data_IF_303099511706
#
_entry.id   IF_303099511706
#
_cell.length_a   1.000
_cell.length_b   1.000
_cell.length_c   1.000
_cell.angle_alpha   90.00
_cell.angle_beta   90.00
_cell.angle_gamma   90.00
#
_symmetry.space_group_name_H-M   'P 1'
#
loop_
_entity.id
_entity.type
_entity.pdbx_description
1 polymer ?
#
# COMPACT_ATOMS: atom_id res chain seq x y z
N UNK A 1 46.26 -17.53 24.89
CA UNK A 1 45.49 -16.83 25.37
C UNK A 1 44.24 -17.82 25.53
N UNK A 2 43.62 -17.88 26.43
CA UNK A 2 42.45 -18.60 26.86
C UNK A 2 41.02 -18.32 25.89
N UNK A 3 40.34 -18.88 25.46
CA UNK A 3 39.30 -18.79 24.36
C UNK A 3 38.09 -17.96 25.37
N UNK A 4 38.14 -18.30 26.26
CA UNK A 4 37.70 -17.26 27.94
C UNK A 4 37.69 -16.34 27.74
N UNK A 5 38.89 -15.71 27.99
CA UNK A 5 39.22 -14.41 27.97
C UNK A 5 39.23 -13.30 26.62
N UNK A 6 39.15 -14.01 25.65
CA UNK A 6 38.70 -13.56 24.04
C UNK A 6 37.13 -13.25 23.92
N UNK A 7 36.55 -14.29 24.82
CA UNK A 7 34.92 -13.90 25.15
C UNK A 7 34.62 -12.61 25.59
N UNK A 8 35.20 -12.27 27.03
CA UNK A 8 35.01 -11.56 27.67
C UNK A 8 35.70 -9.88 26.63
N UNK A 9 36.89 -10.09 25.93
CA UNK A 9 37.18 -8.89 24.97
C UNK A 9 36.10 -8.59 23.85
N UNK A 10 35.57 -9.26 23.40
CA UNK A 10 34.60 -9.15 22.29
C UNK A 10 33.00 -8.76 22.58
N UNK A 11 32.69 -9.14 24.20
CA UNK A 11 32.01 -8.20 24.87
C UNK A 11 31.98 -6.74 24.87
N UNK A 12 33.18 -6.77 25.62
CA UNK A 12 34.13 -4.62 25.74
C UNK A 12 34.01 -4.23 24.39
N UNK A 13 34.20 -4.90 23.24
CA UNK A 13 34.04 -4.43 22.24
C UNK A 13 32.87 -3.99 21.75
N UNK A 14 31.91 -5.43 21.35
CA UNK A 14 30.87 -4.84 21.46
C UNK A 14 29.93 -3.63 22.08
N UNK A 15 30.21 -3.49 23.16
CA UNK A 15 29.30 -2.80 23.90
C UNK A 15 30.04 -1.20 23.56
N UNK A 16 31.12 -1.05 23.33
CA UNK A 16 31.71 0.01 23.37
C UNK A 16 31.40 0.55 21.75
N UNK A 17 31.31 -0.45 20.41
CA UNK A 17 31.21 -0.37 19.29
C UNK A 17 29.92 0.30 18.74
N UNK A 18 29.34 -0.73 19.78
CA UNK A 18 27.75 -1.33 19.30
C UNK A 18 26.60 -0.96 19.90
N UNK A 19 26.99 0.05 21.22
CA UNK A 19 26.42 -0.32 22.06
C UNK A 19 25.37 -0.97 22.85
N UNK A 20 25.96 -2.24 22.91
CA UNK A 20 25.33 -3.43 23.20
C UNK A 20 25.38 -3.70 24.69
N UNK A 21 24.62 -3.59 25.52
CA UNK A 21 24.57 -4.27 26.63
C UNK A 21 25.49 -5.46 27.30
N UNK A 22 26.65 -5.89 28.19
CA UNK A 22 27.02 -6.80 28.06
C UNK A 22 26.16 -7.43 29.10
N UNK A 23 25.33 -6.99 30.06
CA UNK A 23 23.99 -7.88 30.88
C UNK A 23 23.70 -8.55 29.88
N UNK A 24 22.86 -8.10 28.90
CA UNK A 24 21.84 -8.49 27.76
C UNK A 24 22.58 -9.72 27.01
N UNK A 25 23.99 -9.80 26.81
CA UNK A 25 24.84 -10.49 26.57
C UNK A 25 24.69 -12.08 27.15
N UNK A 26 25.17 -11.50 28.38
CA UNK A 26 25.41 -12.63 29.32
C UNK A 26 23.91 -13.18 29.44
N UNK A 27 22.83 -12.97 29.99
CA UNK A 27 21.73 -13.47 30.23
C UNK A 27 21.18 -14.38 28.68
N UNK A 28 21.39 -13.71 27.77
CA UNK A 28 21.28 -14.37 26.22
C UNK A 28 21.86 -15.95 25.82
N UNK A 29 23.08 -15.80 26.37
CA UNK A 29 24.02 -16.47 26.38
C UNK A 29 23.77 -18.24 27.46
N UNK A 30 23.56 -17.63 28.51
CA UNK A 30 23.07 -18.20 29.58
C UNK A 30 21.81 -18.87 29.16
N UNK A 31 20.31 -17.89 28.53
CA UNK A 31 19.14 -18.94 28.36
C UNK A 31 19.04 -20.04 26.93
N UNK A 32 20.48 -19.45 26.31
CA UNK A 32 20.81 -20.52 24.74
C UNK A 32 21.42 -21.68 25.10
N UNK A 33 22.40 -21.56 26.24
CA UNK A 33 22.77 -22.87 26.43
C UNK A 33 22.28 -23.60 27.91
N UNK A 34 20.91 -23.30 28.41
CA UNK A 34 20.16 -24.03 29.04
C UNK A 34 19.58 -24.49 28.09
N UNK A 35 18.63 -23.68 26.91
CA UNK A 35 18.18 -24.58 25.80
C UNK A 35 18.94 -25.86 25.07
N UNK A 36 19.95 -25.70 24.96
CA UNK A 36 21.04 -26.80 24.22
C UNK A 36 21.47 -27.82 25.08
N UNK A 37 21.51 -27.46 26.47
CA UNK A 37 21.69 -28.40 27.72
C UNK A 37 20.68 -29.20 27.72
N UNK A 38 19.31 -28.73 27.14
CA UNK A 38 17.92 -29.23 27.37
C UNK A 38 17.41 -30.23 26.27
N UNK A 39 18.47 -29.87 25.25
CA UNK A 39 18.04 -30.97 23.75
C UNK A 39 19.08 -32.00 24.24
N UNK A 40 20.51 -32.04 24.93
CA UNK A 40 21.18 -32.80 25.18
C UNK A 40 20.78 -33.87 26.35
N UNK A 41 20.32 -33.47 27.34
CA UNK A 41 20.16 -34.07 28.66
C UNK A 41 18.83 -34.22 29.00
N UNK A 42 17.72 -34.01 28.20
CA UNK A 42 16.35 -34.04 28.31
C UNK A 42 15.58 -32.84 28.51
N UNK A 43 14.22 -33.02 27.43
CA UNK A 43 13.59 -31.29 28.05
C UNK A 43 12.91 -31.06 29.49
N UNK A 44 13.02 -32.16 30.67
CA UNK A 44 12.51 -32.34 32.09
C UNK A 44 13.37 -32.05 32.59
N UNK A 45 14.46 -32.10 32.51
CA UNK A 45 15.88 -31.61 33.55
C UNK A 45 15.80 -30.02 33.59
N UNK A 46 16.27 -29.61 34.83
CA UNK A 46 15.73 -28.74 35.79
C UNK A 46 17.65 -28.08 35.49
N UNK A 47 18.27 -27.34 34.29
CA UNK A 47 19.50 -26.97 33.74
C UNK A 47 19.34 -25.62 34.12
N UNK A 48 20.14 -24.92 34.65
CA UNK A 48 20.46 -23.73 34.85
C UNK A 48 22.40 -23.47 33.74
N UNK A 49 22.51 -22.04 33.46
CA UNK A 49 23.90 -21.61 33.21
C UNK A 49 24.65 -20.36 34.08
N UNK A 50 25.81 -20.56 34.01
CA UNK A 50 25.99 -19.41 34.56
C UNK A 50 27.73 -18.99 33.61
N UNK A 51 27.41 -17.64 33.51
CA UNK A 51 28.78 -17.21 32.27
C UNK A 51 29.45 -16.36 33.86
N UNK A 52 30.81 -16.85 34.64
CA UNK A 52 31.55 -15.90 34.83
C UNK A 52 32.34 -14.85 34.39
N UNK A 53 31.90 -13.58 34.72
CA UNK A 53 31.99 -12.34 33.52
C UNK A 53 33.57 -12.13 34.57
N UNK A 54 33.95 -13.00 35.24
CA UNK A 54 35.60 -12.41 35.45
C UNK A 54 36.71 -13.39 34.86
N UNK A 55 36.31 -14.33 34.74
CA UNK A 55 37.29 -15.26 33.70
C UNK A 55 36.81 -15.95 32.74
N UNK A 56 35.20 -15.48 31.99
CA UNK A 56 34.91 -15.88 30.61
C UNK A 56 34.39 -17.63 30.82
N UNK A 57 34.36 -18.37 32.24
CA UNK A 57 34.74 -19.65 32.39
C UNK A 57 32.51 -19.42 32.12
N UNK A 58 32.26 -20.69 31.39
CA UNK A 58 30.64 -21.27 30.74
C UNK A 58 30.55 -22.57 32.37
N UNK A 59 29.78 -22.12 33.26
CA UNK A 59 29.63 -23.21 34.27
C UNK A 59 27.90 -24.19 34.17
N UNK A 60 27.84 -25.18 34.25
CA UNK A 60 26.50 -25.48 33.45
C UNK A 60 26.20 -26.10 34.99
N UNK A 61 25.11 -26.57 35.63
CA UNK A 61 24.51 -27.10 36.72
C UNK A 61 23.34 -27.99 36.32
N UNK A 62 23.45 -28.65 36.93
CA UNK A 62 21.92 -29.33 36.33
C UNK A 62 21.22 -29.66 37.80
N UNK A 63 20.57 -28.85 38.95
CA UNK A 63 19.84 -29.74 39.57
C UNK A 63 18.69 -31.00 39.91
N UNK A 64 19.33 -31.55 40.91
CA UNK A 64 18.79 -32.93 41.16
C UNK A 64 18.01 -33.07 42.54
N UNK A 65 16.70 -34.00 42.64
CA UNK A 65 16.66 -33.57 44.29
C UNK A 65 16.88 -35.26 44.95
N UNK A 66 17.89 -35.13 45.92
CA UNK A 66 18.56 -36.40 46.59
C UNK A 66 17.62 -36.96 47.38
N UNK A 67 17.56 -38.69 46.87
CA UNK A 67 16.69 -39.79 46.79
C UNK A 67 16.99 -40.90 47.45
N UNK A 68 16.80 -41.66 48.49
CA UNK A 68 17.41 -42.91 48.69
C UNK A 68 17.13 -44.11 47.56
N UNK A 69 16.22 -43.92 46.96
CA UNK A 69 16.02 -44.52 45.39
C UNK A 69 15.46 -44.23 44.41
N UNK A 70 16.77 -44.01 43.60
CA UNK A 70 16.59 -43.50 42.19
C UNK A 70 15.88 -43.95 41.31
N UNK A 71 14.76 -43.16 40.86
CA UNK A 71 13.68 -44.21 39.94
C UNK A 71 14.35 -43.21 38.29
N UNK A 72 14.20 -41.56 38.53
CA UNK A 72 14.56 -41.13 37.19
C UNK A 72 16.00 -40.66 37.59
N UNK A 73 17.17 -40.75 36.83
CA UNK A 73 18.39 -40.31 36.89
C UNK A 73 18.53 -39.02 36.24
N UNK A 74 17.34 -38.60 35.24
CA UNK A 74 17.45 -37.12 34.99
C UNK A 74 16.99 -35.86 36.34
N UNK A 75 16.41 -36.67 37.11
CA UNK A 75 15.38 -35.52 38.10
C UNK A 75 16.17 -36.22 39.11
N UNK A 76 16.84 -37.09 39.19
CA UNK A 76 16.91 -37.58 40.95
C UNK A 76 18.63 -37.99 41.23
N UNK A 77 19.35 -38.11 41.98
CA UNK A 77 20.40 -38.42 42.47
C UNK A 77 20.66 -39.02 43.60
N UNK A 78 21.29 -40.29 44.29
CA UNK A 78 21.01 -41.06 45.36
C UNK A 78 21.94 -40.46 46.51
N UNK A 79 21.64 -40.32 47.29
CA UNK A 79 21.81 -39.98 48.60
C UNK A 79 23.59 -39.95 48.84
N UNK A 80 24.66 -41.05 48.42
CA UNK A 80 25.96 -41.68 48.49
C UNK A 80 26.23 -40.92 47.51
N UNK A 81 26.08 -40.63 46.21
CA UNK A 81 26.61 -39.44 45.33
C UNK A 81 25.99 -38.04 45.65
N UNK A 82 25.13 -37.71 46.34
CA UNK A 82 24.71 -36.37 46.72
C UNK A 82 25.97 -35.84 47.89
N UNK A 83 26.08 -36.97 48.96
CA UNK A 83 27.02 -36.54 49.81
C UNK A 83 28.25 -36.39 49.25
N UNK A 84 29.16 -36.94 48.13
CA UNK A 84 30.24 -36.34 47.43
C UNK A 84 29.94 -35.28 47.08
N UNK A 85 29.00 -34.21 46.90
CA UNK A 85 29.05 -33.01 46.45
C UNK A 85 28.75 -31.77 47.34
N UNK A 86 27.64 -32.75 48.81
CA UNK A 86 27.93 -32.05 49.83
C UNK A 86 27.32 -32.68 50.94
N UNK A 87 28.59 -32.77 52.01
CA UNK A 87 28.48 -33.70 52.29
C UNK A 87 26.89 -33.69 54.01
N UNK A 88 26.60 -32.52 54.20
CA UNK A 88 25.20 -32.04 55.21
C UNK A 88 23.79 -32.88 54.47
N UNK A 89 23.81 -33.08 53.07
CA UNK A 89 22.51 -33.51 52.81
C UNK A 89 21.64 -34.12 52.63
N UNK A 90 20.66 -34.38 52.68
CA UNK A 90 19.40 -35.39 53.40
C UNK A 90 18.38 -35.82 52.45
N UNK A 91 17.86 -36.82 52.40
CA UNK A 91 16.91 -37.19 51.52
C UNK A 91 15.81 -36.02 51.19
N UNK A 92 15.59 -35.99 50.24
CA UNK A 92 14.46 -34.47 49.67
C UNK A 92 14.91 -33.19 49.36
N UNK A 93 16.33 -33.44 49.80
CA UNK A 93 17.09 -32.14 49.68
C UNK A 93 17.27 -31.90 47.78
N UNK A 94 17.34 -30.70 47.55
CA UNK A 94 18.17 -30.25 45.89
C UNK A 94 19.62 -30.02 46.39
N UNK A 95 20.21 -30.98 45.10
CA UNK A 95 21.74 -30.19 45.11
C UNK A 95 22.25 -29.72 43.24
N UNK A 96 23.25 -29.51 43.23
CA UNK A 96 23.74 -29.01 42.09
C UNK A 96 24.56 -29.39 42.08
N UNK A 97 24.44 -30.51 40.39
CA UNK A 97 25.96 -31.17 40.12
C UNK A 97 26.26 -30.27 38.72
N UNK A 98 27.61 -30.24 38.52
CA UNK A 98 28.30 -29.92 37.76
C UNK A 98 28.35 -30.62 36.39
N UNK A 99 27.71 -30.00 35.51
CA UNK A 99 27.84 -30.79 34.04
C UNK A 99 29.36 -30.85 33.51
N UNK A 100 30.15 -31.72 33.04
CA UNK A 100 31.30 -31.80 32.90
C UNK A 100 31.61 -30.69 31.72
N UNK A 101 32.49 -29.96 31.63
CA UNK A 101 32.73 -28.64 30.44
C UNK A 101 33.31 -29.65 29.55
N UNK A 102 33.94 -30.81 29.54
CA UNK A 102 34.41 -31.85 28.17
C UNK A 102 33.46 -32.40 27.62
N UNK A 103 32.45 -32.36 27.93
CA UNK A 103 31.29 -32.93 27.07
C UNK A 103 30.29 -32.32 26.69
N UNK A 104 30.40 -30.58 27.14
CA UNK A 104 29.26 -29.74 26.59
C UNK A 104 30.06 -28.60 25.84
N UNK A 105 31.52 -28.57 26.08
CA UNK A 105 32.27 -27.12 25.86
C UNK A 105 32.18 -26.69 24.20
N UNK A 106 32.50 -27.67 23.84
CA UNK A 106 32.18 -27.41 22.46
C UNK A 106 30.66 -26.91 21.73
N UNK A 107 29.79 -27.68 22.52
CA UNK A 107 28.78 -27.21 22.00
C UNK A 107 28.13 -25.81 22.87
N UNK A 108 28.65 -25.71 23.96
CA UNK A 108 28.78 -24.20 24.67
C UNK A 108 29.26 -23.28 23.85
N UNK A 109 30.32 -23.39 23.23
CA UNK A 109 31.15 -22.22 22.50
C UNK A 109 30.73 -21.86 21.11
N UNK A 110 29.95 -22.87 20.83
CA UNK A 110 29.38 -22.76 19.08
C UNK A 110 27.92 -22.04 19.56
N UNK A 111 27.24 -22.21 20.55
CA UNK A 111 25.76 -21.77 20.96
C UNK A 111 26.08 -20.07 21.18
N UNK A 112 27.33 -20.11 22.57
CA UNK A 112 27.50 -18.54 22.49
C UNK A 112 27.94 -18.19 21.15
N UNK A 113 28.83 -18.30 20.04
CA UNK A 113 29.00 -17.43 19.02
C UNK A 113 27.78 -17.26 18.48
N UNK A 114 27.23 -18.40 18.56
CA UNK A 114 25.56 -18.18 17.36
C UNK A 114 24.80 -16.97 18.21
N UNK A 115 24.72 -16.90 19.56
CA UNK A 115 23.87 -15.77 20.40
C UNK A 115 24.56 -14.96 20.19
N UNK A 116 25.86 -14.71 20.29
CA UNK A 116 26.68 -13.17 19.75
C UNK A 116 26.63 -12.75 18.22
N UNK A 117 26.51 -13.68 17.26
CA UNK A 117 26.44 -13.23 16.00
C UNK A 117 24.85 -12.85 16.08
N UNK A 118 23.88 -13.18 16.34
CA UNK A 118 22.43 -12.69 16.45
C UNK A 118 22.37 -11.92 17.07
N UNK A 119 23.00 -11.49 18.67
CA UNK A 119 22.58 -9.79 19.23
C UNK A 119 23.36 -8.72 18.24
N UNK A 120 24.58 -8.82 17.99
CA UNK A 120 25.47 -8.21 16.87
C UNK A 120 24.06 -7.38 15.43
N UNK A 121 23.65 -8.67 14.86
CA UNK A 121 22.77 -8.36 14.08
C UNK A 121 21.36 -7.55 14.50
N UNK A 122 21.06 -8.16 15.34
CA UNK A 122 19.91 -7.41 16.15
C UNK A 122 19.97 -5.85 16.24
N UNK A 123 21.45 -5.45 16.82
CA UNK A 123 21.76 -4.39 17.06
C UNK A 123 22.22 -3.55 15.56
N UNK A 124 22.53 -4.01 14.49
CA UNK A 124 22.89 -3.26 13.54
C UNK A 124 21.31 -3.06 12.69
N UNK A 125 20.67 -4.13 12.58
CA UNK A 125 19.06 -3.19 12.29
C UNK A 125 18.54 -2.47 13.09
N UNK A 126 18.51 -2.49 14.92
CA UNK A 126 18.22 -1.44 15.01
C UNK A 126 18.66 -0.17 15.03
N UNK A 127 20.42 -0.18 14.70
CA UNK A 127 20.72 1.14 14.24
C UNK A 127 20.55 1.83 12.96
N UNK A 128 20.33 0.38 12.10
CA UNK A 128 19.44 1.17 10.83
C UNK A 128 18.28 1.61 10.54
N UNK A 129 17.52 0.42 11.39
CA UNK A 129 16.21 1.28 11.74
C UNK A 129 16.51 2.71 12.20
N UNK A 130 16.52 3.12 13.13
CA UNK A 130 16.77 4.46 14.08
C UNK A 130 17.29 5.35 13.13
N UNK A 131 18.15 5.21 12.35
CA UNK A 131 19.10 6.33 11.46
C UNK A 131 17.91 6.94 10.04
N UNK A 132 17.20 5.67 9.84
CA UNK A 132 16.21 6.00 8.21
C UNK A 132 15.03 5.68 8.28
N UNK A 133 14.14 5.14 9.90
CA UNK A 133 13.08 5.60 9.86
C UNK A 133 12.47 7.56 10.27
N UNK A 134 13.42 8.37 10.62
CA UNK A 134 12.84 9.31 10.34
C UNK A 134 13.16 10.16 8.85
N UNK A 135 13.73 9.17 8.19
CA UNK A 135 13.86 9.68 6.83
C UNK A 135 12.89 9.17 5.76
N UNK A 136 11.97 8.34 6.05
CA UNK A 136 11.04 8.07 4.92
C UNK A 136 10.35 9.59 4.70
N UNK A 137 10.15 9.22 3.44
CA UNK A 137 9.75 10.24 2.60
C UNK A 137 11.03 11.22 1.78
N UNK A 138 12.44 11.15 2.39
CA UNK A 138 13.63 11.48 1.27
C UNK A 138 13.92 10.49 0.03
N UNK A 139 14.39 11.97 -0.48
CA UNK A 139 15.41 11.17 -2.17
C UNK A 139 16.56 10.86 -1.08
N UNK A 140 17.74 10.05 -1.57
CA UNK A 140 18.12 9.13 -1.58
C UNK A 140 19.12 8.92 -2.94
N UNK A 141 20.96 8.68 -2.54
CA UNK A 141 21.60 8.61 -3.72
C UNK A 141 22.42 6.63 -3.11
N UNK A 142 22.53 6.36 -4.06
CA UNK A 142 23.10 5.06 -3.85
C UNK A 142 23.96 4.68 -4.86
N UNK A 143 24.52 3.39 -4.70
CA UNK A 143 25.62 2.68 -5.70
C UNK A 143 24.81 1.05 -5.80
N UNK A 144 24.03 0.90 -6.86
CA UNK A 144 24.14 -0.67 -7.24
C UNK A 144 24.67 -1.92 -6.65
N UNK A 145 24.63 -2.17 -5.57
CA UNK A 145 25.69 -3.51 -5.23
C UNK A 145 25.34 -4.83 -6.03
N UNK A 146 23.95 -4.94 -6.66
CA UNK A 146 23.59 -5.99 -7.36
C UNK A 146 22.04 -6.40 -7.43
N UNK A 147 21.57 -8.02 -7.34
CA UNK A 147 20.32 -7.95 -7.94
C UNK A 147 20.33 -9.28 -7.45
N UNK A 148 18.99 -9.14 -6.93
CA UNK A 148 18.48 -10.20 -5.61
C UNK A 148 17.07 -10.79 -5.76
N UNK A 149 16.52 -12.15 -6.47
CA UNK A 149 15.36 -12.09 -6.98
C UNK A 149 13.82 -11.08 -7.50
N UNK A 150 15.09 -10.61 -8.76
CA UNK A 150 14.27 -9.29 -9.40
C UNK A 150 14.66 -8.08 -8.57
N UNK A 151 14.83 -7.82 -7.14
CA UNK A 151 15.02 -6.42 -6.74
C UNK A 151 15.95 -5.89 -7.19
N UNK A 152 16.60 -4.97 -7.10
CA UNK A 152 17.96 -4.22 -7.22
C UNK A 152 18.60 -3.81 -5.95
N UNK A 153 19.41 -4.33 -5.31
CA UNK A 153 20.06 -4.36 -4.24
C UNK A 153 20.78 -2.68 -4.24
N UNK A 154 20.97 -1.95 -3.37
CA UNK A 154 21.42 -0.64 -3.30
C UNK A 154 22.37 -0.40 -1.86
N UNK A 155 23.19 -0.22 -2.26
CA UNK A 155 24.19 0.41 -1.30
C UNK A 155 24.11 1.63 -1.01
N UNK A 156 23.92 2.21 0.42
CA UNK A 156 23.76 3.13 0.85
C UNK A 156 24.75 3.96 1.81
N UNK A 157 25.87 3.21 1.62
CA UNK A 157 27.19 3.66 2.28
C UNK A 157 27.26 2.76 3.81
N UNK A 158 26.08 2.98 4.79
CA UNK A 158 26.17 2.43 5.85
C UNK A 158 25.35 1.08 5.95
N UNK A 159 24.89 0.55 5.11
CA UNK A 159 23.54 -0.28 4.78
C UNK A 159 23.13 -0.64 3.46
N UNK A 160 22.55 -1.62 3.43
CA UNK A 160 21.93 -2.07 1.92
C UNK A 160 20.39 -1.59 1.90
N UNK A 161 19.93 -1.06 0.49
CA UNK A 161 18.35 -0.97 0.55
C UNK A 161 17.93 -2.09 -0.33
N UNK A 162 16.52 -1.99 -0.23
CA UNK A 162 15.62 -3.01 -1.70
C UNK A 162 14.98 -1.73 -2.09
N UNK A 163 15.66 -1.82 -3.77
CA UNK A 163 13.88 -1.39 -4.78
C UNK A 163 13.71 -2.88 -5.08
N UNK A 164 12.23 -3.04 -4.87
CA UNK A 164 11.77 -3.87 -4.91
C UNK A 164 10.76 -4.14 -6.85
N UNK A 165 10.58 -5.06 -7.46
CA UNK A 165 10.67 -5.32 -8.68
C UNK A 165 8.91 -4.26 -8.68
N UNK A 166 8.31 -4.27 -8.08
CA UNK A 166 7.05 -3.31 -7.99
C UNK A 166 7.06 -1.64 -8.17
N UNK A 167 8.49 -1.10 -7.47
CA UNK A 167 8.97 -0.07 -6.74
C UNK A 167 9.64 0.29 -8.31
N UNK A 168 10.12 -0.71 -9.24
CA UNK A 168 11.58 -0.48 -10.23
C UNK A 168 10.55 0.25 -12.13
N UNK A 169 10.89 0.97 -12.20
CA UNK A 169 10.08 2.35 -13.71
C UNK A 169 10.68 0.85 -14.41
N UNK A 170 9.73 0.03 -15.43
CA UNK A 170 10.28 -1.19 -16.69
C UNK A 170 10.67 -0.42 -17.48
N UNK A 171 10.94 0.57 -18.07
CA UNK A 171 12.20 1.15 -18.75
C UNK A 171 13.75 1.35 -18.23
N UNK A 172 13.66 1.65 -16.97
CA UNK A 172 14.98 2.11 -16.26
C UNK A 172 15.95 0.72 -16.53
N UNK A 173 17.06 0.72 -17.11
CA UNK A 173 18.15 -0.24 -16.91
C UNK A 173 19.28 0.07 -16.04
N UNK A 174 19.54 -0.76 -15.08
CA UNK A 174 20.94 -0.40 -14.13
C UNK A 174 21.84 -1.85 -14.31
N UNK A 175 23.48 -1.41 -14.24
CA UNK A 175 24.04 -2.34 -13.74
C UNK A 175 24.12 -2.35 -12.33
N UNK A 176 25.46 -3.22 -12.01
CA UNK A 176 26.13 -3.38 -11.16
C UNK A 176 27.16 -1.40 -10.96
N UNK A 177 27.69 -1.10 -9.57
CA UNK A 177 28.04 0.18 -10.02
C UNK A 177 27.33 1.20 -10.10
N UNK A 178 25.96 1.43 -10.62
CA UNK A 178 25.35 2.70 -11.24
C UNK A 178 25.51 3.40 -9.87
N UNK A 179 24.77 4.72 -10.49
CA UNK A 179 24.54 4.99 -9.26
C UNK A 179 22.92 5.70 -9.54
N UNK A 180 22.38 5.15 -8.51
CA UNK A 180 21.31 5.55 -8.47
C UNK A 180 20.21 6.25 -7.30
N UNK A 181 19.57 7.61 -7.68
CA UNK A 181 18.50 8.45 -6.64
C UNK A 181 17.34 7.64 -6.68
N UNK A 182 16.70 7.28 -5.10
CA UNK A 182 15.42 6.58 -5.35
C UNK A 182 14.63 7.55 -3.77
N UNK A 183 13.08 7.47 -3.82
CA UNK A 183 12.68 7.92 -2.76
C UNK A 183 12.71 6.60 -1.42
N UNK A 184 12.82 6.98 -0.33
CA UNK A 184 12.50 5.39 0.61
C UNK A 184 11.36 5.54 1.16
N UNK A 185 10.51 4.68 0.96
CA UNK A 185 9.14 4.36 0.91
C UNK A 185 9.02 3.73 2.16
N UNK A 186 9.69 3.22 2.64
CA UNK A 186 9.63 2.05 3.67
C UNK A 186 11.17 2.10 4.53
N UNK A 187 10.87 1.74 6.20
CA UNK A 187 12.20 1.32 6.85
C UNK A 187 11.36 0.54 8.06
N UNK A 188 11.80 -1.00 7.47
CA UNK A 188 11.04 -2.25 8.20
C UNK A 188 12.07 -2.76 9.32
N UNK A 189 11.28 -2.82 10.78
CA UNK A 189 11.90 -3.15 11.80
C UNK A 189 12.58 -4.38 11.62
N UNK A 190 11.57 -5.48 11.58
CA UNK A 190 12.29 -7.02 11.33
C UNK A 190 12.63 -7.68 9.74
N UNK A 191 12.97 -7.37 9.19
CA UNK A 191 13.21 -7.82 7.89
C UNK A 191 14.69 -8.59 7.82
N UNK A 192 13.84 -10.20 7.11
CA UNK A 192 14.84 -11.42 6.70
C UNK A 192 16.65 -10.99 6.00
N UNK A 193 15.82 -9.23 5.37
CA UNK A 193 16.86 -9.17 4.31
C UNK A 193 17.11 -7.82 4.45
N UNK A 194 17.37 -6.39 3.44
CA UNK A 194 17.33 -4.80 3.75
C UNK A 194 16.18 -4.38 4.17
N UNK A 195 16.63 -3.83 5.23
CA UNK A 195 15.04 -2.89 5.94
C UNK A 195 14.91 -1.83 5.07
N UNK A 196 15.89 -0.67 4.54
CA UNK A 196 15.02 0.22 3.52
C UNK A 196 14.63 -0.46 2.54
N UNK A 197 13.34 0.26 2.05
CA UNK A 197 12.62 -0.10 1.18
C UNK A 197 12.54 1.65 0.13
N UNK A 198 13.02 1.29 -0.89
CA UNK A 198 13.64 2.11 -2.10
C UNK A 198 12.17 2.41 -3.32
N UNK A 199 11.50 3.71 -3.63
CA UNK A 199 11.31 3.56 -4.51
C UNK A 199 10.98 4.53 -5.92
N UNK A 200 11.13 4.20 -6.80
CA UNK A 200 11.28 4.70 -8.38
C UNK A 200 10.17 5.20 -8.78
N UNK A 201 9.11 4.42 -8.40
CA UNK A 201 7.26 4.51 -9.05
C UNK A 201 6.47 5.15 -8.44
N UNK A 202 6.62 5.75 -6.97
CA UNK A 202 5.90 6.63 -6.36
C UNK A 202 5.55 7.95 -6.80
N UNK A 203 5.12 8.54 -6.05
CA UNK A 203 4.72 9.83 -6.60
C UNK A 203 5.32 10.81 -6.32
N UNK A 204 5.20 10.78 -5.02
CA UNK A 204 6.14 11.56 -4.08
C UNK A 204 7.54 12.01 -4.35
N UNK A 205 8.03 10.57 -5.02
CA UNK A 205 9.48 10.84 -5.24
C UNK A 205 9.21 11.59 -6.83
N UNK A 206 8.45 12.05 -7.88
CA UNK A 206 8.76 13.04 -8.68
C UNK A 206 8.07 14.55 -7.38
N UNK A 207 7.29 14.47 -6.63
CA UNK A 207 7.47 16.24 -5.98
C UNK A 207 8.59 16.11 -4.92
N UNK A 208 9.22 15.36 -4.40
CA UNK A 208 10.40 15.81 -4.06
C UNK A 208 11.92 15.73 -5.02
N UNK A 209 11.57 15.33 -6.03
CA UNK A 209 12.86 16.13 -7.41
C UNK A 209 12.31 17.38 -7.82
N UNK A 210 11.15 17.44 -7.92
CA UNK A 210 11.20 19.17 -7.89
C UNK A 210 11.31 20.40 -6.86
N UNK A 211 10.94 19.53 -5.50
CA UNK A 211 11.11 20.55 -4.34
C UNK A 211 13.17 20.54 -3.86
N UNK A 212 13.65 19.74 -5.28
CA UNK A 212 15.37 19.72 -4.96
C UNK A 212 16.05 20.34 -5.71
N UNK A 213 15.38 20.35 -7.43
CA UNK A 213 15.54 21.28 -8.51
C UNK A 213 14.90 22.24 -8.06
N UNK A 214 14.23 23.42 -7.68
CA UNK A 214 13.08 24.18 -7.74
C UNK A 214 12.93 24.36 -6.78
N UNK A 215 14.30 25.84 -6.43
CA UNK A 215 14.22 26.55 -4.47
C UNK A 215 12.52 26.92 -4.42
N UNK A 216 11.83 27.98 -5.20
CA UNK A 216 10.57 28.48 -4.72
C UNK A 216 9.48 26.92 -4.51
N UNK A 217 9.89 25.85 -4.72
CA UNK A 217 9.02 24.41 -4.02
C UNK A 217 9.71 24.23 -2.96
N UNK A 218 10.63 24.16 -2.76
CA UNK A 218 11.01 24.11 -1.25
C UNK A 218 11.26 24.86 -0.12
N UNK A 219 11.12 26.18 -0.38
CA UNK A 219 10.69 27.45 0.54
C UNK A 219 9.13 27.32 0.41
N UNK A 220 7.88 26.69 0.25
CA UNK A 220 6.82 26.70 -0.04
C UNK A 220 6.45 28.01 -0.81
N UNK A 221 7.25 28.52 -1.75
CA UNK A 221 6.59 30.02 -2.30
C UNK A 221 5.67 29.15 -3.09
N UNK A 222 5.84 27.93 -4.27
CA UNK A 222 5.07 27.79 -5.09
C UNK A 222 5.02 26.35 -4.13
N UNK A 223 3.77 25.50 -4.21
CA UNK A 223 3.21 24.47 -3.69
C UNK A 223 2.41 23.39 -4.90
N UNK A 224 3.25 22.50 -4.89
CA UNK A 224 2.50 21.17 -5.70
C UNK A 224 1.17 20.64 -5.20
N UNK A 225 0.35 21.32 -5.75
CA UNK A 225 -1.15 20.87 -4.98
C UNK A 225 -1.81 19.55 -5.73
N UNK A 226 -1.53 18.91 -6.33
CA UNK A 226 -1.83 17.43 -7.02
C UNK A 226 -0.38 17.05 -8.07
N UNK A 227 -0.54 15.36 -7.95
CA UNK A 227 0.19 15.19 -9.07
C UNK A 227 -0.17 13.50 -9.72
N UNK A 228 -0.32 13.59 -10.71
CA UNK A 228 -0.69 12.36 -11.61
C UNK A 228 0.51 11.30 -12.13
N UNK A 229 1.14 10.61 -11.96
CA UNK A 229 1.96 9.97 -12.42
C UNK A 229 2.09 8.37 -13.36
N UNK A 230 2.30 7.84 -14.50
CA UNK A 230 2.38 7.15 -15.14
C UNK A 230 3.77 6.50 -15.10
N UNK A 231 4.81 5.99 -14.27
CA UNK A 231 6.45 6.02 -14.18
C UNK A 231 6.83 5.28 -15.91
N UNK A 232 7.85 5.82 -15.50
CA UNK A 232 8.76 5.78 -17.19
C UNK A 232 7.77 6.55 -18.58
N UNK A 233 6.57 6.74 -18.37
CA UNK A 233 5.39 7.24 -19.31
C UNK A 233 6.16 8.78 -19.37
N UNK A 234 4.15 9.24 -18.71
CA UNK A 234 4.28 10.82 -18.50
C UNK A 234 3.99 10.98 -17.24
N UNK A 235 4.33 12.59 -16.60
CA UNK A 235 3.13 12.90 -15.43
C UNK A 235 2.94 14.22 -15.85
N UNK A 236 1.67 14.64 -14.67
CA UNK A 236 1.46 15.97 -14.77
C UNK A 236 1.56 16.35 -13.09
N UNK A 237 1.84 17.45 -13.23
CA UNK A 237 1.49 18.41 -11.80
C UNK A 237 0.99 19.53 -12.03
N UNK A 238 -0.36 19.93 -10.97
CA UNK A 238 -0.34 21.00 -10.91
C UNK A 238 0.37 21.56 -9.70
N UNK A 239 0.40 22.83 -9.99
CA UNK A 239 0.98 23.86 -9.29
C UNK A 239 0.14 25.24 -9.17
N UNK A 240 0.45 25.85 -7.78
CA UNK A 240 0.06 27.39 -7.70
C UNK A 240 1.29 27.70 -6.87
N UNK A 241 1.34 28.99 -6.74
CA UNK A 241 2.30 30.12 -5.63
C UNK A 241 1.27 30.92 -4.49
N UNK A 242 1.83 31.00 -3.69
CA UNK A 242 1.39 31.77 -2.18
C UNK A 242 1.54 33.30 -2.28
N UNK A 243 2.77 33.22 -3.35
CA UNK A 243 3.00 34.71 -3.40
C UNK A 243 2.47 34.97 -5.09
N UNK A 244 1.70 35.94 -5.53
CA UNK A 244 0.83 36.87 -6.81
C UNK A 244 2.51 37.21 -7.32
N UNK A 245 3.04 37.34 -7.19
CA UNK A 245 3.93 38.25 -8.19
C UNK A 245 4.81 36.83 -8.57
N UNK A 246 4.91 35.55 -8.05
CA UNK A 246 5.69 34.70 -8.45
C UNK A 246 4.42 33.52 -9.55
N UNK A 247 5.28 33.34 -10.95
CA UNK A 247 4.78 32.63 -11.53
C UNK A 247 4.96 30.77 -11.14
N UNK A 248 3.85 30.04 -11.14
CA UNK A 248 4.39 28.42 -10.90
C UNK A 248 4.94 27.84 -11.44
N UNK A 249 4.39 28.02 -12.85
CA UNK A 249 4.94 27.79 -13.90
C UNK A 249 5.86 27.67 -13.86
N UNK A 250 6.67 29.15 -15.08
CA UNK A 250 7.54 30.00 -14.89
C UNK A 250 8.30 29.40 -13.56
N UNK A 251 8.31 28.93 -12.88
CA UNK A 251 9.32 28.81 -11.75
C UNK A 251 9.65 26.85 -11.78
N UNK A 252 8.93 26.42 -11.91
CA UNK A 252 8.97 24.83 -11.72
C UNK A 252 9.90 24.10 -13.79
N UNK A 253 9.44 25.19 -14.37
CA UNK A 253 10.11 24.94 -15.83
C UNK A 253 11.62 25.56 -15.47
N UNK A 254 11.45 26.65 -15.43
CA UNK A 254 12.58 27.67 -15.19
C UNK A 254 13.33 27.97 -16.48
N UNK A 255 14.25 28.63 -16.27
CA UNK A 255 15.21 29.16 -17.73
C UNK A 255 15.31 28.15 -18.88
N UNK A 256 14.78 28.48 -20.04
CA UNK A 256 14.73 27.30 -21.11
C UNK A 256 14.44 25.98 -20.94
N UNK A 257 13.67 26.11 -19.78
CA UNK A 257 13.35 24.20 -19.52
C UNK A 257 14.15 23.33 -18.65
N UNK A 258 15.32 24.38 -17.97
CA UNK A 258 16.13 23.51 -17.56
C UNK A 258 16.05 22.94 -16.40
N UNK A 259 14.76 23.81 -15.37
CA UNK A 259 14.72 22.72 -13.82
C UNK A 259 13.76 21.56 -14.22
N UNK A 260 12.98 21.52 -14.87
CA UNK A 260 12.46 20.99 -15.80
C UNK A 260 13.01 19.68 -16.65
N UNK A 261 13.83 20.04 -17.50
CA UNK A 261 14.39 18.64 -18.06
C UNK A 261 16.15 18.13 -17.34
N UNK A 262 16.09 18.89 -15.89
CA UNK A 262 17.09 18.53 -15.12
C UNK A 262 16.20 16.56 -14.00
N UNK A 263 15.01 17.09 -13.98
CA UNK A 263 13.95 16.22 -13.24
C UNK A 263 13.51 15.25 -14.47
N UNK A 264 13.80 15.18 -15.66
CA UNK A 264 13.22 14.78 -16.92
C UNK A 264 14.24 13.72 -16.78
N UNK A 265 15.65 14.09 -16.78
CA UNK A 265 16.85 13.15 -17.18
C UNK A 265 16.91 12.09 -15.78
N UNK A 266 16.60 12.47 -14.61
CA UNK A 266 16.73 11.77 -13.43
C UNK A 266 15.86 10.84 -13.43
N UNK A 267 14.60 11.20 -14.16
CA UNK A 267 13.16 10.01 -14.41
C UNK A 267 13.68 9.29 -15.68
N UNK A 268 14.78 9.36 -16.35
CA UNK A 268 14.99 8.70 -17.79
C UNK A 268 14.06 8.94 -18.98
N UNK A 269 14.00 10.24 -19.12
CA UNK A 269 13.08 10.57 -20.14
C UNK A 269 11.75 10.45 -19.95
N UNK A 270 10.73 10.68 -18.68
CA UNK A 270 9.61 10.73 -18.08
C UNK A 270 8.95 12.01 -18.76
N UNK A 271 7.60 12.19 -19.80
CA UNK A 271 7.74 13.81 -19.55
C UNK A 271 6.57 13.75 -18.70
N UNK A 272 6.91 15.31 -18.36
CA UNK A 272 6.46 16.20 -17.27
C UNK A 272 5.18 17.35 -17.69
N UNK A 273 4.26 17.28 -17.83
CA UNK A 273 3.17 18.94 -17.78
C UNK A 273 3.19 19.10 -16.49
N UNK A 274 3.35 20.14 -16.53
CA UNK A 274 3.38 21.48 -15.49
C UNK A 274 2.34 22.42 -15.46
N UNK A 275 1.03 22.12 -14.87
CA UNK A 275 0.01 22.64 -15.09
C UNK A 275 -0.94 23.89 -13.93
N UNK A 276 -1.04 24.91 -14.19
CA UNK A 276 -1.56 26.02 -13.21
C UNK A 276 -2.87 25.07 -12.59
N UNK A 277 -2.99 25.22 -11.17
CA UNK A 277 -3.76 24.79 -10.28
C UNK A 277 -4.64 26.01 -10.34
N UNK A 278 -6.23 25.61 -10.64
CA UNK A 278 -7.06 26.79 -10.37
C UNK A 278 -8.46 26.42 -9.32
N UNK A 279 -9.07 27.11 -9.18
CA UNK A 279 -10.20 26.67 -7.76
C UNK A 279 -11.36 26.55 -8.68
N UNK A 280 -11.64 27.29 -10.19
CA UNK A 280 -12.46 26.69 -11.12
C UNK A 280 -12.43 25.25 -11.41
N UNK A 281 -12.75 24.41 -10.89
CA UNK A 281 -12.81 22.36 -11.68
C UNK A 281 -12.98 22.74 -13.07
N UNK A 282 -13.78 23.55 -13.83
CA UNK A 282 -13.65 23.54 -15.36
C UNK A 282 -12.40 23.95 -15.76
N UNK A 283 -11.67 25.01 -15.40
CA UNK A 283 -10.81 25.55 -16.05
C UNK A 283 -9.81 24.66 -15.54
N UNK A 284 -9.48 24.02 -14.30
CA UNK A 284 -8.47 23.36 -14.11
C UNK A 284 -8.21 22.05 -14.66
N UNK A 285 -9.70 21.84 -15.02
CA UNK A 285 -9.63 20.14 -16.19
C UNK A 285 -9.46 20.73 -17.50
N UNK A 286 -9.82 21.60 -17.81
CA UNK A 286 -9.67 22.44 -19.62
C UNK A 286 -7.49 22.33 -19.06
N UNK A 287 -7.33 23.08 -18.40
CA UNK A 287 -5.40 23.04 -18.02
C UNK A 287 -4.80 21.66 -17.96
N UNK A 288 -5.69 20.90 -17.52
CA UNK A 288 -4.99 19.57 -17.09
C UNK A 288 -5.28 18.68 -18.30
N UNK A 289 -5.88 19.06 -19.70
CA UNK A 289 -6.04 17.99 -20.97
C UNK A 289 -4.84 18.95 -21.53
N UNK A 290 -4.33 19.76 -21.23
CA UNK A 290 -3.19 20.43 -22.14
C UNK A 290 -2.41 19.42 -22.95
N UNK A 291 -1.91 18.99 -24.18
CA UNK A 291 -2.13 20.35 -24.66
C UNK A 291 -3.16 20.64 -25.85
N UNK A 292 -3.98 19.80 -25.77
CA UNK A 292 -5.25 19.85 -26.32
C UNK A 292 -6.18 21.08 -25.90
N UNK A 293 -6.80 21.49 -27.22
CA UNK A 293 -7.67 23.18 -26.88
C UNK A 293 -9.47 22.76 -26.64
N UNK A 294 -9.43 22.81 -25.38
CA UNK A 294 -11.17 22.43 -25.25
C UNK A 294 -11.97 23.56 -25.28
N UNK A 295 -12.74 23.21 -26.26
CA UNK A 295 -13.98 24.09 -26.58
C UNK A 295 -15.37 24.36 -25.14
N UNK A 296 -15.49 23.32 -24.71
CA UNK A 296 -16.59 23.18 -23.74
C UNK A 296 -16.28 22.21 -22.80
N UNK A 297 -16.89 22.84 -21.48
CA UNK A 297 -17.01 21.92 -20.51
C UNK A 297 -18.40 22.20 -19.29
N UNK A 298 -18.95 20.42 -19.60
CA UNK A 298 -20.17 20.33 -18.52
C UNK A 298 -19.87 19.98 -17.39
N UNK A 299 -20.25 20.21 -16.32
CA UNK A 299 -19.88 19.77 -15.09
C UNK A 299 -21.15 19.04 -14.40
N UNK A 300 -20.69 17.97 -14.03
CA UNK A 300 -21.90 17.22 -13.05
C UNK A 300 -21.42 17.07 -11.70
N UNK A 301 -21.64 18.08 -10.65
CA UNK A 301 -21.11 17.90 -9.54
C UNK A 301 -21.54 16.81 -8.71
N UNK A 302 -22.97 16.34 -9.02
CA UNK A 302 -23.71 15.60 -8.08
C UNK A 302 -22.52 13.80 -8.44
N UNK A 303 -22.63 13.36 -9.33
CA UNK A 303 -21.60 12.59 -10.16
C UNK A 303 -20.13 12.62 -9.79
N UNK A 304 -19.51 14.31 -9.48
CA UNK A 304 -18.11 14.62 -10.00
C UNK A 304 -18.04 14.15 -11.09
N UNK A 305 -18.57 14.06 -12.19
CA UNK A 305 -18.37 13.99 -13.53
C UNK A 305 -18.22 15.15 -14.62
N UNK A 306 -17.46 15.13 -15.60
CA UNK A 306 -17.18 16.23 -16.48
C UNK A 306 -17.47 15.44 -17.53
N UNK A 307 -18.44 16.24 -18.59
CA UNK A 307 -18.34 16.12 -20.05
C UNK A 307 -17.29 17.30 -20.79
N UNK A 308 -16.32 17.40 -21.57
CA UNK A 308 -15.36 17.92 -21.90
C UNK A 308 -15.74 18.18 -23.70
N UNK A 309 -15.69 19.02 -24.35
CA UNK A 309 -16.37 19.14 -25.54
C UNK A 309 -14.66 19.26 -26.36
N UNK A 310 -14.23 18.93 -27.12
CA UNK A 310 -12.81 19.45 -28.17
C UNK A 310 -13.53 19.12 -29.35
N UNK A 311 -12.85 20.29 -30.40
CA UNK A 311 -12.75 20.04 -31.61
C UNK A 311 -12.85 18.50 -32.12
N UNK A 312 -13.20 18.39 -33.63
CA UNK A 312 -12.95 16.85 -33.87
C UNK A 312 -11.54 16.84 -33.57
N UNK A 313 -10.78 17.48 -34.56
CA UNK A 313 -8.92 17.42 -34.72
C UNK A 313 -8.47 17.03 -33.09
N UNK A 314 -8.78 17.89 -32.59
CA UNK A 314 -8.54 17.72 -31.22
C UNK A 314 -8.51 16.31 -30.13
N UNK A 315 -9.56 15.82 -30.30
CA UNK A 315 -10.32 14.28 -29.61
C UNK A 315 -8.99 13.85 -29.18
N UNK A 316 -8.27 13.24 -30.47
CA UNK A 316 -7.07 12.46 -30.13
C UNK A 316 -6.28 12.92 -29.41
N UNK A 317 -5.67 13.99 -29.30
CA UNK A 317 -4.62 14.75 -28.67
C UNK A 317 -5.41 14.85 -26.96
N UNK A 318 -6.65 15.28 -27.03
CA UNK A 318 -7.35 15.23 -25.32
C UNK A 318 -7.11 13.72 -25.11
N UNK A 319 -7.37 12.85 -25.43
CA UNK A 319 -7.63 11.50 -25.11
C UNK A 319 -5.80 10.88 -24.61
N UNK A 320 -5.22 11.37 -25.79
CA UNK A 320 -3.84 10.25 -26.19
C UNK A 320 -3.41 9.28 -26.23
N UNK A 321 -2.50 8.93 -25.84
CA UNK A 321 -2.44 7.59 -26.68
C UNK A 321 -2.48 6.16 -25.56
N UNK A 322 -3.21 5.62 -26.05
CA UNK A 322 -4.27 4.66 -25.08
C UNK A 322 -4.99 5.52 -23.74
N UNK A 323 -5.71 6.46 -24.09
CA UNK A 323 -6.33 7.16 -23.00
C UNK A 323 -5.51 7.59 -22.07
N UNK A 324 -3.87 7.51 -21.51
CA UNK A 324 -2.80 8.20 -20.99
C UNK A 324 -3.48 9.79 -20.87
N UNK A 325 -3.75 10.78 -21.63
CA UNK A 325 -3.93 11.86 -21.53
C UNK A 325 -4.66 12.11 -20.63
N UNK A 326 -5.68 11.76 -20.72
CA UNK A 326 -7.42 11.58 -19.94
C UNK A 326 -6.97 10.66 -18.59
N UNK A 327 -7.08 10.06 -18.95
CA UNK A 327 -6.53 9.16 -17.31
C UNK A 327 -5.38 9.99 -16.16
N UNK A 328 -4.60 10.88 -16.97
CA UNK A 328 -3.75 11.21 -15.76
C UNK A 328 -4.57 12.75 -15.74
N UNK A 329 -4.98 13.41 -16.09
CA UNK A 329 -6.07 14.77 -16.46
C UNK A 329 -7.20 14.33 -15.19
N UNK A 330 -7.41 13.54 -15.27
CA UNK A 330 -8.70 12.87 -13.93
C UNK A 330 -8.21 12.10 -12.97
N UNK A 331 -6.96 11.40 -12.88
CA UNK A 331 -6.14 11.43 -11.66
C UNK A 331 -5.71 12.64 -11.05
N UNK A 332 -5.16 13.77 -11.59
CA UNK A 332 -4.85 14.84 -10.94
C UNK A 332 -6.42 15.78 -10.59
N UNK A 333 -6.92 16.02 -10.72
CA UNK A 333 -8.23 17.04 -11.04
C UNK A 333 -9.07 16.01 -9.77
N UNK A 334 -9.01 14.75 -9.87
CA UNK A 334 -10.11 14.21 -8.94
C UNK A 334 -11.59 14.46 -9.27
N UNK A 335 -11.74 14.51 -11.07
CA UNK A 335 -12.85 14.42 -11.55
C UNK A 335 -12.95 13.53 -12.67
N UNK A 336 -14.17 12.34 -12.75
CA UNK A 336 -14.38 11.53 -13.93
C UNK A 336 -14.44 12.08 -15.05
N UNK A 337 -13.70 12.13 -16.08
CA UNK A 337 -13.42 13.34 -17.32
C UNK A 337 -14.03 11.93 -18.15
N UNK A 338 -15.17 12.41 -19.04
CA UNK A 338 -15.19 11.80 -21.01
C UNK A 338 -15.33 13.07 -21.15
N UNK A 339 -14.55 12.54 -22.68
CA UNK A 339 -14.14 13.36 -23.92
C UNK A 339 -15.15 13.02 -25.01
N UNK A 340 -15.29 13.94 -25.12
CA UNK A 340 -16.63 14.58 -26.95
C UNK A 340 -15.83 14.93 -28.24
N UNK A 341 -15.89 14.97 -28.90
CA UNK A 341 -15.80 15.92 -30.26
C UNK A 341 -17.14 16.54 -30.45
N UNK A 342 -16.74 18.08 -30.73
CA UNK A 342 -18.49 18.79 -31.22
C UNK A 342 -19.31 17.94 -31.87
N UNK A 343 -18.73 17.02 -33.29
CA UNK A 343 -20.19 16.64 -33.57
C UNK A 343 -20.37 14.91 -33.03
N UNK A 344 -19.78 14.80 -32.03
CA UNK A 344 -20.64 13.09 -30.97
C UNK A 344 -21.43 14.34 -30.37
N UNK A 345 -21.12 15.74 -29.58
CA UNK A 345 -22.02 16.33 -29.17
C UNK A 345 -22.88 16.79 -29.26
N UNK A 346 -23.20 17.04 -30.96
CA UNK A 346 -24.24 17.62 -31.58
C UNK A 346 -24.91 16.45 -32.26
N UNK A 347 -24.71 15.65 -32.39
CA UNK A 347 -25.68 13.92 -32.36
C UNK A 347 -26.53 13.71 -31.33
N UNK A 348 -25.65 13.59 -30.12
CA UNK A 348 -26.44 13.24 -28.64
C UNK A 348 -27.65 14.44 -29.08
N UNK A 349 -27.49 16.07 -28.74
CA UNK A 349 -28.39 16.55 -28.78
C UNK A 349 -29.46 16.84 -29.67
N UNK A 350 -28.95 16.19 -31.25
CA UNK A 350 -30.34 15.84 -31.57
C UNK A 350 -30.87 14.81 -31.65
N UNK A 351 -30.24 13.63 -31.17
CA UNK A 351 -30.67 12.83 -30.51
C UNK A 351 -31.82 12.44 -29.47
N UNK A 352 -31.73 13.71 -28.62
CA UNK A 352 -32.28 13.89 -26.84
C UNK A 352 -33.66 14.66 -27.77
N UNK A 353 -33.10 16.25 -28.41
CA UNK A 353 -34.10 16.91 -29.33
C UNK A 353 -35.44 15.88 -30.60
N UNK A 354 -34.98 14.98 -30.93
CA UNK A 354 -36.08 14.01 -31.52
C UNK A 354 -37.17 13.22 -30.81
N UNK A 355 -38.50 13.60 -31.41
CA UNK A 355 -39.83 13.53 -30.48
C UNK A 355 -40.01 11.66 -30.15
N UNK A 356 -39.39 11.31 -30.44
CA UNK A 356 -38.92 9.44 -29.96
C UNK A 356 -38.79 9.33 -29.19
N UNK A 357 -38.06 10.08 -28.38
CA UNK A 357 -37.48 9.94 -27.17
C UNK A 357 -38.09 10.53 -25.98
N UNK A 358 -38.69 11.70 -26.54
CA UNK A 358 -40.04 12.67 -25.62
C UNK A 358 -41.60 11.17 -25.26
N UNK A 359 -41.26 10.33 -26.43
CA UNK A 359 -42.62 9.22 -26.36
C UNK A 359 -41.34 8.01 -25.55
N UNK A 360 -40.03 7.35 -25.96
CA UNK A 360 -39.32 6.73 -25.15
C UNK A 360 -39.77 7.18 -23.07
N UNK A 361 -39.00 8.39 -23.35
CA UNK A 361 -39.84 8.68 -21.68
C UNK A 361 -40.96 8.78 -21.05
N UNK A 362 -42.34 8.23 -21.93
CA UNK A 362 -43.15 8.38 -21.44
C UNK A 362 -43.55 6.27 -21.55
N UNK A 363 -42.28 5.40 -21.91
CA UNK A 363 -42.57 4.39 -21.87
C UNK A 363 -42.29 3.22 -21.20
N UNK A 364 -41.31 4.25 -20.10
CA UNK A 364 -40.79 3.83 -18.92
C UNK A 364 -41.62 3.29 -17.66
N UNK A 365 -42.91 3.46 -17.69
CA UNK A 365 -44.41 3.40 -17.21
C UNK A 365 -44.39 2.21 -17.16
N UNK A 366 -44.82 1.15 -15.92
CA UNK A 366 -45.44 -0.39 -16.76
C UNK A 366 -47.04 -0.41 -17.07
N UNK A 367 -46.76 -0.72 -18.64
CA UNK A 367 -48.00 -0.61 -19.25
C UNK A 367 -48.83 -1.70 -18.88
N UNK A 368 -49.63 -1.14 -18.37
CA UNK A 368 -51.29 -1.77 -17.82
C UNK A 368 -51.82 -2.79 -18.72
N UNK A 369 -51.31 -3.08 -20.14
CA UNK A 369 -51.60 -3.80 -21.36
C UNK A 369 -50.73 -5.02 -21.31
N UNK A 370 -49.94 -4.88 -20.67
CA UNK A 370 -49.06 -6.14 -20.62
C UNK A 370 -49.79 -6.73 -19.18
N UNK A 371 -49.73 -8.07 -20.03
CA UNK A 371 -50.36 -9.28 -19.42
C UNK A 371 -51.64 -9.21 -19.97
N UNK A 372 -52.40 -8.76 -20.30
CA UNK A 372 -54.11 -9.10 -20.32
C UNK A 372 -54.13 -9.69 -21.95
N UNK A 373 -55.23 -10.28 -22.08
CA UNK A 373 -55.56 -11.13 -23.29
C UNK A 373 -55.35 -10.44 -24.52
N UNK A 374 -54.66 -10.63 -25.66
CA UNK A 374 -54.68 -9.49 -26.63
C UNK A 374 -56.14 -8.73 -27.38
N UNK A 375 -57.60 -9.28 -26.95
CA UNK A 375 -58.37 -8.46 -27.72
C UNK A 375 -58.89 -7.94 -26.64
N UNK A 376 -58.30 -7.71 -25.39
CA UNK A 376 -58.75 -6.49 -24.24
C UNK A 376 -57.50 -5.67 -24.47
N UNK A 377 -56.20 -6.01 -24.67
CA UNK A 377 -55.43 -4.56 -25.09
C UNK A 377 -55.81 -4.10 -26.02
N UNK A 378 -56.16 -4.62 -27.40
CA UNK A 378 -56.34 -4.13 -28.34
C UNK A 378 -57.78 -2.84 -28.35
N UNK A 379 -58.75 -3.66 -27.14
CA UNK A 379 -59.94 -2.69 -27.16
C UNK A 379 -59.61 -1.31 -26.43
N UNK A 380 -58.82 -1.57 -25.66
CA UNK A 380 -58.40 -0.45 -24.37
C UNK A 380 -57.65 0.77 -25.13
N UNK A 381 -56.67 -0.05 -25.99
CA UNK A 381 -55.85 1.12 -26.96
C UNK A 381 -56.93 1.78 -27.78
N UNK A 382 -57.91 0.83 -28.53
CA UNK A 382 -59.02 2.08 -29.39
C UNK A 382 -59.73 2.63 -28.42
N UNK A 383 -59.79 2.31 -26.91
CA UNK A 383 -60.73 3.70 -26.35
C UNK A 383 -59.82 4.13 -25.60
N UNK A 384 -58.63 4.61 -25.95
CA UNK A 384 -57.81 5.87 -25.36
C UNK A 384 -57.34 5.37 -23.66
N UNK A 385 -57.77 3.97 -23.65
CA UNK A 385 -57.22 4.02 -22.53
C UNK A 385 -55.98 3.25 -21.61
N UNK A 386 -55.24 3.27 -21.98
CA UNK A 386 -53.72 3.11 -22.17
C UNK A 386 -52.90 3.33 -20.75
N UNK A 387 -53.12 4.14 -19.70
CA UNK A 387 -52.53 4.42 -18.98
C UNK A 387 -53.84 3.98 -17.71
N UNK A 388 -52.74 3.56 -16.33
CA UNK A 388 -53.41 2.84 -15.05
C UNK A 388 -54.48 4.23 -14.11
N UNK A 389 -53.97 5.79 -14.42
CA UNK A 389 -54.81 6.55 -14.72
C UNK A 389 -56.43 6.62 -14.93
N UNK A 390 -55.80 6.70 -16.54
CA UNK A 390 -57.34 6.51 -17.76
C UNK A 390 -58.59 5.17 -17.48
N UNK A 391 -58.18 3.89 -17.27
CA UNK A 391 -58.85 3.26 -17.08
C UNK A 391 -59.24 3.15 -15.09
N UNK A 392 -59.01 3.67 -14.42
CA UNK A 392 -59.40 4.35 -12.99
C UNK A 392 -60.16 4.84 -13.02
N UNK A 393 -60.24 6.10 -13.85
CA UNK A 393 -61.09 7.34 -14.18
C UNK A 393 -61.94 6.84 -15.25
N UNK A 394 -62.29 5.80 -15.44
CA UNK A 394 -63.16 5.15 -16.89
C UNK A 394 -64.19 4.78 -16.10
N UNK A 395 -65.58 4.99 -16.44
CA UNK A 395 -67.15 4.38 -15.58
C UNK A 395 -67.27 2.77 -16.16
N UNK A 396 -67.87 1.97 -14.92
CA UNK A 396 -67.86 0.37 -15.17
C UNK A 396 -68.29 0.04 -16.37
N UNK A 397 -69.28 1.40 -16.83
CA UNK A 397 -69.92 1.29 -18.10
C UNK A 397 -69.68 1.14 -19.20
N UNK A 398 -68.56 1.95 -19.18
CA UNK A 398 -67.88 2.57 -20.48
C UNK A 398 -66.69 1.36 -20.74
N UNK A 399 -66.02 0.48 -19.42
CA UNK A 399 -65.26 -0.67 -19.46
C UNK A 399 -66.02 -1.72 -20.46
N UNK A 400 -67.14 -2.05 -19.88
CA UNK A 400 -68.13 -3.24 -19.73
C UNK A 400 -68.71 -3.16 -21.71
N UNK A 401 -68.55 -1.78 -22.10
CA UNK A 401 -68.95 -1.83 -23.47
C UNK A 401 -67.72 -2.17 -24.31
N UNK A 402 -67.19 -2.61 -23.89
CA UNK A 402 -65.39 -2.53 -25.12
C UNK A 402 -65.66 -3.85 -25.15
N UNK A 403 -65.30 -4.61 -26.63
CA UNK A 403 -65.33 -5.74 -26.96
C UNK A 403 -64.20 -6.55 -26.25
N UNK A 404 -65.09 -7.70 -25.36
CA UNK A 404 -64.41 -8.75 -24.93
C UNK A 404 -63.97 -8.27 -23.39
N UNK A 405 -64.59 -6.85 -22.84
CA UNK A 405 -64.18 -7.03 -21.34
C UNK A 405 -65.36 -7.19 -21.10
N UNK A 406 -65.76 -8.37 -19.98
CA UNK A 406 -66.72 -8.08 -18.86
C UNK A 406 -66.61 -8.11 -17.26
N UNK A 407 -67.57 -8.13 -16.57
CA UNK A 407 -67.40 -7.78 -15.02
C UNK A 407 -66.07 -8.36 -14.44
N UNK A 408 -65.61 -9.60 -14.67
CA UNK A 408 -64.62 -10.35 -13.92
C UNK A 408 -63.08 -9.25 -14.48
N UNK A 409 -63.40 -8.97 -15.56
CA UNK A 409 -62.15 -8.53 -16.35
C UNK A 409 -62.07 -6.62 -15.88
N UNK A 410 -63.45 -6.13 -15.76
CA UNK A 410 -63.45 -5.17 -14.98
C UNK A 410 -62.70 -5.07 -13.77
N UNK A 411 -63.32 -5.72 -12.97
CA UNK A 411 -62.45 -5.84 -12.07
C UNK A 411 -61.33 -6.22 -11.86
N UNK A 412 -60.56 -7.40 -12.40
CA UNK A 412 -58.75 -7.27 -12.58
C UNK A 412 -58.54 -6.04 -13.22
N UNK A 413 -59.00 -5.24 -14.04
CA UNK A 413 -58.39 -3.83 -14.95
C UNK A 413 -58.24 -2.63 -13.43
N UNK A 414 -59.48 -2.72 -12.64
CA UNK A 414 -59.38 -1.76 -11.25
C UNK A 414 -57.98 -2.19 -10.75
N UNK A 415 -58.16 -3.55 -10.38
CA UNK A 415 -56.84 -3.78 -9.17
C UNK A 415 -55.91 -3.85 -9.83
N UNK A 416 -55.60 -4.24 -11.20
CA UNK A 416 -53.99 -3.80 -11.82
C UNK A 416 -54.00 -2.09 -11.50
N UNK A 417 -54.97 -1.20 -12.06
CA UNK A 417 -54.76 0.53 -11.54
C UNK A 417 -54.26 0.67 -10.67
N UNK A 418 -54.82 0.25 -9.07
CA UNK A 418 -54.88 0.36 -8.16
C UNK A 418 -53.20 0.10 -7.28
N UNK A 419 -52.67 -1.00 -7.84
CA UNK A 419 -51.41 -2.04 -7.52
C UNK A 419 -50.70 -0.52 -8.49
N UNK A 420 -50.67 -0.86 -9.48
CA UNK A 420 -49.62 0.21 -10.04
C UNK A 420 -49.59 1.68 -9.94
N UNK A 421 -51.07 2.54 -9.56
CA UNK A 421 -50.88 4.03 -8.53
C UNK A 421 -50.07 4.00 -7.26
N UNK A 422 -50.29 2.43 -6.62
CA UNK A 422 -49.42 2.54 -5.21
C UNK A 422 -47.93 2.14 -5.71
N UNK A 423 -47.45 1.14 -6.92
CA UNK A 423 -46.40 1.17 -6.94
C UNK A 423 -45.59 2.90 -7.43
N UNK A 424 -46.28 3.71 -7.97
CA UNK A 424 -45.67 4.60 -8.46
C UNK A 424 -45.22 6.26 -7.56
N UNK A 425 -46.02 5.44 -5.78
CA UNK A 425 -46.18 6.45 -5.16
C UNK A 425 -44.41 6.33 -3.76
N UNK A 426 -43.71 5.21 -4.37
CA UNK A 426 -42.71 4.49 -3.85
C UNK A 426 -41.62 4.64 -4.44
#
# INVERSE_FOLDING_TARGET
MNGNQELLMVFAQLEREKGIDQSALVEAIEAALVTAAKKVYGSGTDIYAKLNQETGSIEIYQRKEVTLKVEDEAMQISLLEARQLDPEVMPGDEVEKEIDANEFGRIAAQTAKQVIVQKLREAEREMVYNTYSNRVGEVINGIVHGFSRGAIIVDLGKTEAELPPKEQVPRERYKQGDRIKAYILDVKQNAKGPQVILSRTDIDFLIKLFELEVPEVAENIVEIRSAAREPGGRSKIAVVSHDPNVDPVGACVGVKGSRVQAVVNELRGERIDIIPWLVDPALFVSNALSPAQVTRVIINETEKSMEVIVADEELSLAIGKNGQNVRLAARLTGWNITIKSEAQAEEEKTAEDTPEKAAAEQEGRPDILEGLPGKVSAALAEAGLESARSIADASDEDLLNLPGVGPKTVEKLRELAISMEKAGKE
#
